data_IF_533958555166
#
_entry.id   IF_533958555166
#
_cell.length_a   1.000
_cell.length_b   1.000
_cell.length_c   1.000
_cell.angle_alpha   90.00
_cell.angle_beta   90.00
_cell.angle_gamma   90.00
#
_symmetry.space_group_name_H-M   'P 1'
#
loop_
_entity.id
_entity.type
_entity.pdbx_description
1 polymer ?
#
# COMPACT_ATOMS: atom_id res chain seq x y z
N UNK A 1 20.37 -26.89 2.06
CA UNK A 1 20.89 -25.69 2.57
C UNK A 1 19.71 -24.96 2.01
N UNK A 2 18.82 -24.26 2.62
CA UNK A 2 17.70 -23.15 2.52
C UNK A 2 17.88 -22.07 1.06
N UNK A 3 17.49 -22.34 0.38
CA UNK A 3 17.79 -21.74 -1.01
C UNK A 3 17.36 -19.91 -0.73
N UNK A 4 18.40 -19.10 -0.15
CA UNK A 4 18.06 -17.63 -0.25
C UNK A 4 17.36 -17.12 -1.52
N UNK A 5 15.65 -17.11 -0.90
CA UNK A 5 14.99 -16.08 -1.31
C UNK A 5 15.83 -14.55 -1.14
N UNK A 6 16.56 -14.04 -2.15
CA UNK A 6 16.83 -12.85 -1.83
C UNK A 6 16.33 -11.76 -3.58
N UNK A 7 16.02 -10.74 -2.98
CA UNK A 7 16.38 -9.79 -4.15
C UNK A 7 15.36 -9.64 -4.93
N UNK A 8 13.45 -9.73 -4.20
CA UNK A 8 12.61 -9.14 -5.23
C UNK A 8 12.18 -7.93 -3.54
N UNK A 9 11.91 -6.96 -4.04
CA UNK A 9 11.75 -5.55 -3.16
C UNK A 9 12.56 -4.98 -1.99
N UNK A 10 13.92 -5.56 -2.76
CA UNK A 10 14.88 -4.45 -1.96
C UNK A 10 14.72 -3.15 -1.86
N UNK A 11 14.85 -1.75 -1.37
CA UNK A 11 14.46 0.03 -1.28
C UNK A 11 15.60 -0.05 -2.15
N UNK A 12 16.81 -0.79 -2.53
CA UNK A 12 18.09 -0.50 -3.53
C UNK A 12 17.59 -0.85 -4.98
N UNK A 13 16.60 -1.50 -5.84
CA UNK A 13 16.62 -2.03 -7.10
C UNK A 13 15.55 -0.90 -7.69
N UNK A 14 14.96 0.51 -7.19
CA UNK A 14 14.02 1.26 -7.54
C UNK A 14 15.04 2.60 -8.09
N UNK A 15 14.36 3.12 -9.43
CA UNK A 15 15.04 3.89 -10.43
C UNK A 15 14.77 5.25 -10.32
N UNK A 16 13.52 5.18 -9.55
CA UNK A 16 13.12 6.84 -9.47
C UNK A 16 11.84 7.45 -10.07
N UNK A 17 11.70 5.99 -11.58
CA UNK A 17 10.53 6.36 -12.51
C UNK A 17 9.81 5.65 -11.70
N UNK A 18 8.60 6.32 -10.82
CA UNK A 18 7.61 5.95 -9.54
C UNK A 18 6.22 5.25 -10.39
N UNK A 19 6.05 5.14 -11.45
CA UNK A 19 4.52 4.87 -11.92
C UNK A 19 4.88 3.30 -12.75
N UNK A 20 6.05 3.29 -13.30
CA UNK A 20 6.65 1.51 -13.50
C UNK A 20 7.20 0.89 -12.53
N UNK A 21 7.34 1.39 -11.40
CA UNK A 21 7.91 0.51 -10.33
C UNK A 21 6.84 0.03 -9.29
N UNK A 22 5.45 0.74 -9.42
CA UNK A 22 4.17 0.60 -8.71
C UNK A 22 3.75 -1.16 -9.96
N UNK A 23 4.00 -0.62 -11.06
CA UNK A 23 3.41 -2.25 -11.38
C UNK A 23 3.94 -3.04 -11.25
N UNK A 24 5.47 -2.81 -10.86
CA UNK A 24 6.01 -4.35 -10.69
C UNK A 24 5.81 -4.89 -8.71
N UNK A 25 5.17 -4.00 -8.31
CA UNK A 25 4.82 -4.37 -7.13
C UNK A 25 3.40 -4.98 -7.00
N UNK A 26 2.49 -4.62 -8.15
CA UNK A 26 1.31 -5.29 -8.39
C UNK A 26 1.94 -6.86 -8.69
N UNK A 27 0.61 -7.09 -7.97
CA UNK A 27 0.68 -8.84 -8.23
C UNK A 27 0.01 -8.77 -9.43
N UNK A 28 -0.44 -10.40 -10.47
CA UNK A 28 -1.33 -10.57 -11.15
C UNK A 28 -2.96 -10.26 -10.37
N UNK A 29 -3.00 -9.89 -9.82
CA UNK A 29 -4.30 -9.90 -9.67
C UNK A 29 -4.71 -8.15 -9.21
N UNK A 30 -3.70 -7.05 -8.96
CA UNK A 30 -3.50 -5.89 -8.58
C UNK A 30 -3.26 -5.25 -7.56
N UNK A 31 -2.59 -6.33 -6.50
CA UNK A 31 -2.80 -6.54 -5.26
C UNK A 31 -1.19 -5.69 -4.74
N UNK A 32 -0.83 -4.95 -4.11
CA UNK A 32 0.32 -4.51 -3.95
C UNK A 32 1.37 -5.35 -2.18
N UNK A 33 2.52 -5.97 -2.56
CA UNK A 33 3.28 -7.18 -1.76
C UNK A 33 4.25 -5.99 -1.63
N UNK A 34 5.20 -5.96 -0.27
CA UNK A 34 5.86 -4.97 0.21
C UNK A 34 6.69 -6.03 1.63
N UNK A 35 7.45 -6.66 1.22
CA UNK A 35 8.59 -7.36 2.21
C UNK A 35 7.44 -8.86 2.83
N UNK A 36 6.75 -9.14 1.63
CA UNK A 36 6.02 -10.62 2.20
C UNK A 36 4.37 -9.93 2.34
N UNK A 37 4.20 -8.84 2.94
CA UNK A 37 2.71 -8.20 3.28
C UNK A 37 2.44 -7.74 2.09
N UNK A 38 0.81 -8.05 2.54
CA UNK A 38 -0.11 -7.18 1.43
C UNK A 38 -0.47 -5.93 1.84
N UNK A 39 -0.32 -5.12 1.42
CA UNK A 39 -0.51 -3.67 1.40
C UNK A 39 -2.10 -2.82 0.23
N UNK A 40 -2.90 -1.69 0.88
CA UNK A 40 -4.03 -1.22 0.33
C UNK A 40 -3.03 0.19 -0.24
N UNK A 41 -2.92 0.52 -1.59
CA UNK A 41 -2.88 1.98 -2.29
C UNK A 41 -5.14 2.48 -2.13
N UNK A 42 -4.25 3.64 -2.60
CA UNK A 42 -5.69 4.52 -2.41
C UNK A 42 -6.92 4.25 -3.61
N UNK A 43 -6.30 3.49 -4.22
CA UNK A 43 -7.60 3.16 -4.70
C UNK A 43 -8.16 2.06 -4.61
N UNK A 44 -7.51 0.95 -4.14
CA UNK A 44 -7.91 -0.60 -3.53
C UNK A 44 -8.91 0.22 -2.14
N UNK A 45 -8.30 0.73 -1.64
CA UNK A 45 -8.98 1.87 -0.44
C UNK A 45 -10.67 2.27 -1.08
N UNK A 46 -10.28 3.16 -2.24
CA UNK A 46 -12.08 3.92 -2.85
C UNK A 46 -12.78 2.42 -3.15
N UNK A 47 -12.34 1.26 -3.69
CA UNK A 47 -12.94 0.21 -4.58
C UNK A 47 -13.96 -0.51 -3.10
N UNK A 48 -13.11 -0.67 -2.09
CA UNK A 48 -13.57 -1.59 -0.59
C UNK A 48 -14.40 -0.55 -0.26
N UNK A 49 -14.02 0.73 0.05
CA UNK A 49 -15.00 1.11 0.79
C UNK A 49 -15.59 2.42 0.07
N UNK A 50 -16.85 3.23 -0.03
CA UNK A 50 -17.40 4.24 -0.36
C UNK A 50 -16.99 5.83 0.28
N UNK A 51 -15.56 5.57 0.45
CA UNK A 51 -14.82 7.05 0.75
C UNK A 51 -14.11 7.53 -0.28
N UNK A 52 -14.23 8.83 -1.12
CA UNK A 52 -13.13 9.25 -1.91
C UNK A 52 -11.57 9.19 -1.81
N UNK A 53 -11.11 9.36 -3.09
CA UNK A 53 -9.38 9.28 -2.98
C UNK A 53 -8.84 10.63 -2.05
N UNK A 54 -9.78 11.61 -2.71
CA UNK A 54 -9.34 12.73 -1.57
C UNK A 54 -9.57 12.69 0.24
N UNK A 55 -10.55 11.98 0.26
CA UNK A 55 -10.51 11.83 1.99
C UNK A 55 -10.00 10.70 2.31
N UNK A 56 -9.56 9.74 1.84
CA UNK A 56 -8.59 8.47 2.14
C UNK A 56 -7.25 9.71 2.12
N UNK A 57 -6.70 10.63 1.20
CA UNK A 57 -5.48 11.13 1.43
C UNK A 57 -5.65 12.11 2.55
N UNK A 58 -6.93 12.58 2.79
CA UNK A 58 -6.74 14.00 4.14
C UNK A 58 -6.82 12.51 5.47
N UNK A 59 -7.35 11.51 5.41
CA UNK A 59 -7.01 10.80 6.72
C UNK A 59 -5.68 10.47 7.06
N UNK A 60 -4.66 9.48 5.98
CA UNK A 60 -3.41 9.27 5.84
C UNK A 60 -2.53 10.59 6.61
N UNK A 61 -3.10 12.08 5.72
CA UNK A 61 -1.68 13.22 5.76
C UNK A 61 -2.60 13.52 7.47
N UNK A 62 -3.21 13.25 7.81
CA UNK A 62 -4.00 13.82 9.64
C UNK A 62 -3.24 12.41 10.42
N UNK A 63 -2.84 11.04 9.89
CA UNK A 63 -2.79 9.95 10.68
C UNK A 63 -3.62 9.22 11.25
N UNK A 64 -4.93 9.76 10.97
CA UNK A 64 -5.87 9.35 11.18
C UNK A 64 -6.22 7.37 10.72
N UNK A 65 -5.99 7.20 9.71
CA UNK A 65 -5.02 5.99 8.76
C UNK A 65 -3.86 5.93 8.94
N UNK A 66 -3.32 4.67 9.81
CA UNK A 66 -2.59 4.20 9.82
C UNK A 66 -1.67 4.11 8.56
N UNK A 67 -1.20 4.63 7.59
CA UNK A 67 -0.14 4.27 6.53
C UNK A 67 0.78 4.43 6.55
N UNK A 68 1.75 3.86 5.46
CA UNK A 68 3.52 4.67 4.98
C UNK A 68 3.21 5.19 3.63
N UNK A 69 3.69 6.31 3.65
CA UNK A 69 4.40 7.12 2.33
C UNK A 69 5.27 6.15 1.76
N UNK A 70 5.33 5.42 0.86
CA UNK A 70 6.59 4.67 0.52
C UNK A 70 6.46 4.81 -1.10
N UNK A 71 8.04 6.07 -1.37
CA UNK A 71 8.21 6.66 -2.55
C UNK A 71 6.81 6.91 -3.19
N UNK A 72 6.15 7.58 -2.71
CA UNK A 72 4.98 8.79 -3.22
C UNK A 72 3.99 7.96 -3.09
N UNK A 73 3.18 7.04 -2.64
CA UNK A 73 2.06 6.10 -2.59
C UNK A 73 2.10 5.83 -1.20
N UNK A 74 0.83 6.25 -0.96
CA UNK A 74 0.06 5.78 0.26
C UNK A 74 -0.04 3.89 0.36
N UNK A 75 0.99 3.64 1.19
CA UNK A 75 0.55 2.50 1.55
C UNK A 75 -0.09 1.68 3.03
N UNK A 76 -1.37 1.18 3.36
CA UNK A 76 -1.17 0.73 4.47
C UNK A 76 -1.85 -0.65 4.59
N UNK A 77 -1.86 -1.39 5.39
CA UNK A 77 -1.84 -2.62 5.77
C UNK A 77 -3.32 -2.66 5.88
N UNK A 78 -4.14 -3.90 5.32
CA UNK A 78 -5.33 -4.27 5.52
C UNK A 78 -6.42 -4.14 6.72
N UNK A 79 -5.64 -4.73 7.97
CA UNK A 79 -5.77 -4.64 9.40
C UNK A 79 -5.86 -2.65 9.68
N UNK A 80 -4.77 -1.77 9.35
CA UNK A 80 -5.29 -0.46 9.68
C UNK A 80 -6.24 -0.06 9.40
N UNK A 81 -6.32 -0.32 7.97
CA UNK A 81 -7.27 0.76 7.23
C UNK A 81 -9.00 0.23 7.90
N UNK A 82 -8.89 -1.30 7.65
CA UNK A 82 -10.33 -2.07 8.60
C UNK A 82 -10.47 -1.09 10.00
N UNK A 83 -9.78 -1.05 10.72
CA UNK A 83 -10.08 -1.04 11.97
C UNK A 83 -10.26 0.57 12.20
N UNK A 84 -9.58 1.57 11.23
CA UNK A 84 -10.26 2.58 10.86
C UNK A 84 -11.59 2.55 10.67
N UNK A 85 -12.29 1.98 9.76
CA UNK A 85 -13.51 1.62 9.46
C UNK A 85 -14.46 1.25 10.36
N UNK A 86 -14.26 0.15 10.84
CA UNK A 86 -14.80 -0.41 12.13
C UNK A 86 -14.91 0.86 14.00
N UNK A 87 -14.16 1.58 14.13
CA UNK A 87 -13.61 2.58 14.88
C UNK A 87 -14.85 3.70 14.54
N UNK A 88 -15.62 3.98 13.18
CA UNK A 88 -16.36 4.86 13.03
C UNK A 88 -17.86 4.32 13.29
N UNK A 89 -18.32 2.98 13.53
CA UNK A 89 -19.49 2.31 13.82
C UNK A 89 -19.60 2.28 15.07
#
# INVERSE_FOLDING_TARGET
MKGKRGFKYDKNGLTGIFKNDLKKLKDKDGYIWVDSEYYFDVNEMNNLYPLSKKTIKKYLGSGEIKGSKIMGVWLVKPHDFWAFIEGRY
#
